data_IF_475125736387
#
_entry.id   IF_475125736387
#
_cell.length_a   1.000
_cell.length_b   1.000
_cell.length_c   1.000
_cell.angle_alpha   90.00
_cell.angle_beta   90.00
_cell.angle_gamma   90.00
#
_symmetry.space_group_name_H-M   'P 1'
#
loop_
_entity.id
_entity.type
_entity.pdbx_description
1 polymer ?
#
# COMPACT_ATOMS: atom_id res chain seq x y z
N UNK A 1 -12.33 14.01 -77.39
CA UNK A 1 -10.57 13.78 -77.54
C UNK A 1 -9.83 14.41 -76.65
N UNK A 2 -8.41 13.72 -75.93
CA UNK A 2 -7.21 14.22 -75.07
C UNK A 2 -7.62 14.68 -73.57
N UNK A 3 -7.38 13.97 -72.80
CA UNK A 3 -7.19 14.28 -71.55
C UNK A 3 -6.06 15.52 -71.34
N UNK A 4 -6.44 15.59 -69.93
CA UNK A 4 -5.14 16.26 -68.61
C UNK A 4 -5.42 16.16 -67.41
N UNK A 5 -4.71 15.97 -66.77
CA UNK A 5 -4.97 16.19 -65.32
C UNK A 5 -3.95 16.46 -64.11
N UNK A 6 -4.91 17.08 -63.07
CA UNK A 6 -4.34 17.01 -61.91
C UNK A 6 -3.20 18.14 -61.60
N UNK A 7 -2.33 18.34 -60.65
CA UNK A 7 -2.36 18.30 -59.81
C UNK A 7 -3.25 19.45 -57.86
N UNK A 8 -3.67 18.52 -56.81
CA UNK A 8 -3.93 19.78 -55.47
C UNK A 8 -2.39 20.21 -55.31
N UNK A 9 -2.85 20.91 -54.66
CA UNK A 9 -1.57 22.23 -53.54
C UNK A 9 -2.43 21.93 -52.32
N UNK A 10 -1.61 21.20 -51.11
CA UNK A 10 -2.53 20.81 -49.52
C UNK A 10 -1.47 21.67 -49.07
N UNK A 11 -2.14 23.29 -48.17
CA UNK A 11 -1.30 24.41 -47.50
C UNK A 11 -1.46 24.06 -46.21
N UNK A 12 -0.41 23.28 -45.72
CA UNK A 12 -0.41 22.99 -44.27
C UNK A 12 0.15 24.27 -43.49
N UNK A 13 -0.11 24.75 -42.35
CA UNK A 13 0.43 25.74 -41.26
C UNK A 13 1.87 25.63 -40.61
N UNK A 14 2.88 25.54 -40.96
CA UNK A 14 3.08 25.39 -39.69
C UNK A 14 3.15 26.50 -38.73
N UNK A 15 3.55 26.26 -37.38
CA UNK A 15 3.29 26.98 -36.14
C UNK A 15 4.51 26.79 -35.70
N UNK A 16 5.75 26.94 -35.71
CA UNK A 16 6.64 27.15 -34.86
C UNK A 16 6.39 27.53 -33.32
N UNK A 17 6.24 26.98 -32.27
CA UNK A 17 6.34 27.43 -30.91
C UNK A 17 7.84 27.36 -31.12
N UNK A 18 8.64 29.42 -30.25
CA UNK A 18 9.75 29.37 -29.77
C UNK A 18 9.85 29.28 -28.25
N UNK A 19 10.39 28.84 -27.52
CA UNK A 19 10.60 28.57 -26.48
C UNK A 19 11.70 29.76 -25.65
N UNK A 20 11.17 30.39 -24.56
CA UNK A 20 11.55 31.02 -23.89
C UNK A 20 12.54 30.34 -22.48
N UNK A 21 13.74 30.47 -22.50
CA UNK A 21 14.13 29.72 -20.78
C UNK A 21 14.09 30.80 -19.98
N UNK A 22 13.32 30.27 -18.35
CA UNK A 22 12.95 31.60 -17.68
C UNK A 22 14.54 30.86 -16.62
N UNK A 23 15.27 32.55 -16.42
CA UNK A 23 16.43 32.07 -15.53
C UNK A 23 16.31 32.85 -14.02
N UNK A 24 15.70 31.73 -13.10
CA UNK A 24 16.29 32.71 -11.83
C UNK A 24 16.73 30.99 -11.22
N UNK A 25 17.01 30.79 -10.12
CA UNK A 25 17.69 31.40 -9.26
C UNK A 25 18.82 30.70 -8.03
N UNK A 26 19.93 31.72 -7.48
CA UNK A 26 20.50 31.10 -6.03
C UNK A 26 20.78 29.60 -5.41
N UNK A 27 22.00 29.66 -6.19
CA UNK A 27 22.79 28.59 -5.48
C UNK A 27 23.12 28.98 -4.43
N UNK A 28 22.99 27.85 -2.99
CA UNK A 28 24.15 28.80 -2.19
C UNK A 28 24.63 27.37 -1.22
N UNK A 29 25.62 27.41 -1.41
CA UNK A 29 26.69 26.47 -1.61
C UNK A 29 27.19 26.52 -0.04
N UNK A 30 26.67 25.75 1.12
CA UNK A 30 27.45 24.65 2.45
C UNK A 30 28.35 24.16 2.17
N UNK A 31 30.08 24.18 2.01
CA UNK A 31 30.98 23.33 1.69
C UNK A 31 30.76 22.50 3.09
N UNK A 32 31.13 21.40 3.28
CA UNK A 32 31.04 20.05 3.59
C UNK A 32 32.33 20.00 3.76
N UNK A 33 33.17 20.02 4.97
CA UNK A 33 34.65 19.79 5.69
C UNK A 33 34.85 18.41 5.46
N UNK A 34 35.58 17.77 5.05
CA UNK A 34 36.05 16.47 5.57
C UNK A 34 37.04 16.22 5.84
N UNK A 35 36.99 15.41 7.12
CA UNK A 35 37.74 14.83 8.55
C UNK A 35 38.40 13.42 7.87
N UNK A 36 39.55 13.23 7.98
CA UNK A 36 40.02 11.65 7.54
C UNK A 36 39.90 11.07 9.08
N UNK A 37 39.74 9.46 9.41
CA UNK A 37 40.39 9.12 10.80
C UNK A 37 41.12 7.90 10.10
N UNK A 38 42.39 7.46 10.77
CA UNK A 38 43.51 6.74 10.16
C UNK A 38 43.37 5.26 10.41
N UNK A 39 43.86 4.23 9.35
CA UNK A 39 43.89 2.74 9.90
C UNK A 39 44.97 2.59 10.36
N UNK A 40 45.40 1.83 11.71
CA UNK A 40 46.29 0.52 11.69
C UNK A 40 45.99 -0.69 12.34
N UNK A 41 46.63 -1.14 12.92
CA UNK A 41 46.24 -3.17 12.65
C UNK A 41 47.14 -3.06 13.91
N UNK A 42 46.65 -4.14 14.17
CA UNK A 42 47.51 -5.22 15.18
C UNK A 42 47.62 -6.52 15.11
N UNK A 43 48.33 -7.62 15.16
CA UNK A 43 47.88 -9.13 15.59
C UNK A 43 48.33 -9.37 17.14
N UNK A 44 47.93 -10.40 17.34
CA UNK A 44 48.24 -11.92 17.03
C UNK A 44 47.36 -12.84 17.92
N UNK A 45 47.43 -13.90 17.67
CA UNK A 45 48.06 -15.34 17.28
C UNK A 45 47.28 -16.46 16.52
N UNK A 46 48.30 -17.91 16.89
CA UNK A 46 47.63 -19.25 16.37
C UNK A 46 46.23 -19.57 17.55
N UNK A 47 45.66 -20.54 17.64
CA UNK A 47 46.24 -21.74 17.04
C UNK A 47 45.01 -22.38 16.91
N UNK A 48 45.42 -23.33 15.36
CA UNK A 48 44.46 -24.51 15.08
C UNK A 48 44.24 -25.62 15.23
N UNK A 49 43.21 -26.45 14.76
CA UNK A 49 43.14 -27.71 14.59
C UNK A 49 41.98 -28.16 13.40
N UNK A 50 42.15 -29.32 12.91
CA UNK A 50 41.26 -29.69 11.53
C UNK A 50 40.63 -30.58 11.87
N UNK A 51 39.10 -30.44 10.99
CA UNK A 51 37.98 -31.46 11.31
C UNK A 51 38.22 -33.47 10.95
N UNK A 52 37.25 -33.84 10.86
CA UNK A 52 37.06 -35.44 10.39
C UNK A 52 35.81 -35.69 9.79
N UNK A 53 35.95 -36.90 8.99
CA UNK A 53 34.97 -36.82 7.89
C UNK A 53 34.12 -38.34 8.17
N UNK A 54 33.07 -38.15 7.51
CA UNK A 54 32.15 -39.83 7.42
C UNK A 54 32.49 -40.49 6.84
N UNK A 55 31.89 -41.75 7.39
CA UNK A 55 31.68 -43.33 6.44
C UNK A 55 30.35 -43.41 7.28
N UNK A 56 29.47 -44.07 7.30
CA UNK A 56 28.79 -44.46 5.69
C UNK A 56 28.85 -45.98 5.52
N UNK A 57 27.61 -46.90 6.26
CA UNK A 57 27.52 -48.21 6.00
C UNK A 57 25.81 -48.70 5.63
N UNK A 58 25.93 -49.64 4.59
CA UNK A 58 25.17 -49.56 3.57
C UNK A 58 24.57 -51.44 3.41
N UNK A 59 23.45 -51.75 3.65
CA UNK A 59 22.64 -53.38 2.93
C UNK A 59 21.61 -52.84 2.21
N UNK A 60 21.37 -53.87 1.38
CA UNK A 60 20.03 -53.54 0.47
C UNK A 60 18.87 -55.29 1.10
N UNK A 61 18.17 -55.09 0.07
CA UNK A 61 16.33 -56.11 1.05
C UNK A 61 15.97 -57.14 -0.18
N UNK A 62 15.99 -58.06 0.38
CA UNK A 62 14.67 -58.93 -0.22
C UNK A 62 14.07 -59.93 1.17
N UNK A 63 12.69 -60.72 0.89
CA UNK A 63 11.48 -60.39 1.45
C UNK A 63 10.56 -61.49 2.01
N UNK A 64 9.07 -60.96 2.05
CA UNK A 64 8.05 -61.93 2.09
C UNK A 64 7.71 -62.63 3.14
N UNK A 65 6.46 -62.26 4.03
CA UNK A 65 5.78 -63.46 4.74
C UNK A 65 3.94 -62.60 4.64
N UNK A 66 3.38 -63.62 4.12
CA UNK A 66 1.77 -62.82 3.92
C UNK A 66 1.10 -63.21 5.45
N UNK A 67 0.23 -62.65 6.07
CA UNK A 67 -1.08 -62.65 6.68
C UNK A 67 -1.99 -61.50 6.61
N UNK A 68 -3.14 -61.92 6.22
CA UNK A 68 -4.14 -60.78 5.64
C UNK A 68 -5.43 -60.39 7.08
N UNK A 69 -5.72 -59.01 7.35
CA UNK A 69 -6.61 -58.13 7.96
C UNK A 69 -7.67 -57.75 7.48
N UNK A 70 -8.99 -58.00 8.22
CA UNK A 70 -9.75 -57.37 6.85
C UNK A 70 -10.57 -56.05 7.04
N UNK A 71 -10.01 -54.69 6.69
CA UNK A 71 -10.48 -53.64 6.56
C UNK A 71 -11.50 -53.52 6.98
N UNK A 72 -11.91 -52.81 7.98
CA UNK A 72 -13.70 -52.44 8.22
C UNK A 72 -13.50 -50.35 7.95
N UNK A 73 -14.13 -49.99 7.06
CA UNK A 73 -14.46 -49.16 6.67
C UNK A 73 -16.07 -48.08 7.49
N UNK A 74 -15.06 -47.39 8.22
CA UNK A 74 -16.65 -47.44 8.93
C UNK A 74 -16.80 -45.62 8.15
N UNK A 75 -17.80 -45.97 8.12
CA UNK A 75 -19.03 -44.67 7.70
C UNK A 75 -19.74 -44.10 8.39
N UNK A 76 -19.65 -42.30 8.69
CA UNK A 76 -20.40 -42.19 9.91
C UNK A 76 -21.30 -41.53 9.23
N UNK A 77 -22.36 -42.34 9.75
CA UNK A 77 -24.22 -42.34 9.34
C UNK A 77 -24.96 -41.23 10.13
N UNK A 78 -24.66 -40.15 9.44
CA UNK A 78 -25.51 -38.48 10.45
C UNK A 78 -26.44 -38.39 9.51
N UNK A 79 -27.81 -38.49 10.62
CA UNK A 79 -29.01 -38.95 9.69
C UNK A 79 -29.86 -37.43 10.04
N UNK A 80 -29.69 -37.01 8.17
CA UNK A 80 -29.99 -35.65 8.13
C UNK A 80 -31.31 -35.30 8.02
N UNK A 81 -31.80 -34.82 8.92
CA UNK A 81 -33.46 -34.28 9.34
C UNK A 81 -33.24 -32.38 8.39
N UNK A 82 -33.95 -32.74 7.22
CA UNK A 82 -34.08 -31.76 6.68
C UNK A 82 -34.69 -30.12 7.30
N UNK A 83 -34.43 -29.31 7.01
CA UNK A 83 -34.60 -28.14 7.44
C UNK A 83 -36.10 -27.48 7.18
N UNK A 84 -36.78 -27.43 8.54
CA UNK A 84 -38.46 -27.09 8.14
C UNK A 84 -38.00 -25.78 6.79
N UNK A 85 -39.30 -25.44 5.94
CA UNK A 85 -38.97 -24.43 5.03
C UNK A 85 -39.15 -23.32 5.98
N UNK A 86 -38.51 -21.89 6.07
CA UNK A 86 -38.75 -20.58 6.35
C UNK A 86 -39.61 -19.96 5.73
N UNK A 87 -41.28 -20.17 6.39
CA UNK A 87 -42.12 -19.65 6.40
C UNK A 87 -42.89 -18.56 7.29
N UNK A 88 -42.75 -17.49 6.64
CA UNK A 88 -43.00 -15.87 7.49
C UNK A 88 -41.94 -15.70 8.13
N UNK A 89 -41.00 -14.50 7.58
CA UNK A 89 -40.72 -13.37 8.23
C UNK A 89 -40.65 -12.22 7.65
N UNK A 90 -41.20 -11.86 6.20
CA UNK A 90 -40.79 -10.82 5.44
C UNK A 90 -40.57 -9.09 6.04
N UNK A 91 -39.93 -8.89 7.38
CA UNK A 91 -39.48 -7.21 7.84
C UNK A 91 -38.02 -7.45 7.66
N UNK A 92 -37.49 -8.57 7.80
CA UNK A 92 -35.71 -8.24 8.34
C UNK A 92 -35.08 -8.40 7.24
N UNK A 93 -35.84 -9.25 5.94
CA UNK A 93 -34.85 -9.07 4.72
C UNK A 93 -35.28 -7.68 4.26
N UNK A 94 -36.56 -7.09 4.29
CA UNK A 94 -37.09 -6.02 3.44
C UNK A 94 -36.33 -4.82 4.49
N UNK A 95 -35.82 -4.69 5.55
CA UNK A 95 -35.10 -3.83 6.48
C UNK A 95 -33.87 -4.21 5.67
N UNK A 96 -33.15 -5.05 5.74
CA UNK A 96 -31.82 -5.15 4.90
C UNK A 96 -31.54 -4.63 3.50
N UNK A 97 -32.81 -4.95 2.96
CA UNK A 97 -32.86 -4.45 1.36
C UNK A 97 -33.08 -3.24 1.42
N UNK A 98 -33.79 -2.16 1.86
CA UNK A 98 -33.97 -0.80 2.00
C UNK A 98 -32.68 -0.15 2.64
N UNK A 99 -32.08 -1.00 3.13
CA UNK A 99 -30.68 -0.67 3.85
C UNK A 99 -29.57 -0.50 2.60
N UNK A 100 -29.51 -1.50 1.81
CA UNK A 100 -29.16 -1.48 1.26
C UNK A 100 -29.32 -0.59 -0.10
N UNK A 101 -30.99 -0.64 -0.63
CA UNK A 101 -31.45 0.50 -1.52
C UNK A 101 -30.74 2.03 -1.23
N UNK A 102 -30.82 2.12 0.17
CA UNK A 102 -30.35 3.00 0.64
C UNK A 102 -28.89 3.60 0.76
N UNK A 103 -27.98 2.62 0.69
CA UNK A 103 -26.30 2.75 0.62
C UNK A 103 -26.30 3.23 -1.33
N UNK A 104 -27.23 2.32 -1.97
CA UNK A 104 -26.96 2.80 -3.36
C UNK A 104 -27.06 3.76 -3.71
N UNK A 105 -28.20 4.60 -2.82
CA UNK A 105 -28.77 6.21 -3.23
C UNK A 105 -27.34 6.75 -2.42
N UNK A 106 -26.18 6.83 -2.16
CA UNK A 106 -25.45 7.19 -1.76
C UNK A 106 -23.97 7.41 -3.05
N UNK A 107 -24.04 6.39 -3.40
CA UNK A 107 -23.09 5.69 -5.06
C UNK A 107 -24.39 6.63 -6.45
N UNK A 108 -25.62 6.32 -6.01
CA UNK A 108 -26.36 7.49 -7.10
C UNK A 108 -25.73 8.71 -7.89
N UNK A 109 -25.53 8.85 -8.47
CA UNK A 109 -24.49 10.72 -9.17
C UNK A 109 -23.04 10.02 -8.92
N UNK A 110 -22.36 9.07 -8.45
CA UNK A 110 -21.00 8.70 -8.42
C UNK A 110 -20.64 7.88 -9.84
N UNK A 111 -20.70 8.86 -11.13
CA UNK A 111 -20.13 8.11 -12.32
C UNK A 111 -18.63 7.62 -12.27
N UNK A 112 -18.33 6.89 -11.30
CA UNK A 112 -16.50 6.41 -11.30
C UNK A 112 -16.23 5.35 -11.66
N UNK A 113 -17.47 4.06 -12.11
CA UNK A 113 -17.09 3.40 -12.92
C UNK A 113 -16.53 3.15 -14.00
N UNK A 114 -15.62 2.27 -13.77
CA UNK A 114 -14.27 2.17 -15.18
C UNK A 114 -14.60 1.74 -16.05
N UNK A 115 -14.43 2.63 -17.11
CA UNK A 115 -15.05 2.62 -18.90
C UNK A 115 -15.07 1.12 -19.40
N UNK A 116 -15.69 0.72 -20.03
CA UNK A 116 -15.72 -0.85 -20.66
C UNK A 116 -15.20 -0.62 -22.72
N UNK A 117 -14.03 -1.59 -22.16
CA UNK A 117 -13.16 -1.26 -23.12
C UNK A 117 -13.26 -2.31 -24.14
N UNK A 118 -13.94 -2.03 -25.30
CA UNK A 118 -14.31 -3.08 -26.54
C UNK A 118 -13.18 -2.80 -27.31
N UNK A 119 -12.68 -4.33 -26.84
CA UNK A 119 -11.96 -5.16 -27.66
C UNK A 119 -10.38 -4.93 -27.86
N UNK A 120 -10.19 -3.26 -27.86
CA UNK A 120 -8.39 -2.59 -27.99
C UNK A 120 -7.21 -4.04 -27.45
N UNK A 121 -6.41 -3.70 -27.94
CA UNK A 121 -5.24 -3.98 -27.44
C UNK A 121 -4.35 -3.65 -26.10
N UNK A 122 -5.20 -2.80 -25.13
CA UNK A 122 -5.33 -2.24 -24.32
C UNK A 122 -4.84 -3.01 -22.93
N UNK A 123 -4.43 -3.21 -21.84
CA UNK A 123 -4.28 -3.89 -20.74
C UNK A 123 -5.64 -3.33 -20.23
N UNK A 124 -6.37 -3.89 -19.56
CA UNK A 124 -7.60 -3.45 -18.75
C UNK A 124 -6.77 -3.89 -16.92
N UNK A 125 -7.12 -2.70 -16.68
CA UNK A 125 -6.01 -2.60 -15.07
C UNK A 125 -7.27 -2.62 -14.22
N UNK A 126 -8.42 -2.64 -14.60
CA UNK A 126 -9.43 -3.37 -13.32
C UNK A 126 -9.41 -4.86 -13.23
N UNK A 127 -9.14 -5.54 -13.83
CA UNK A 127 -9.17 -7.10 -13.98
C UNK A 127 -8.17 -7.43 -14.23
N UNK A 128 -7.27 -7.17 -14.76
CA UNK A 128 -5.90 -7.83 -14.94
C UNK A 128 -4.87 -8.32 -13.83
N UNK A 129 -3.86 -9.02 -14.38
CA UNK A 129 -2.89 -9.22 -13.27
C UNK A 129 -1.54 -8.79 -14.14
N UNK A 130 -1.43 -8.71 -15.39
CA UNK A 130 -0.45 -8.06 -15.66
C UNK A 130 0.83 -7.57 -15.23
N UNK A 131 1.78 -8.61 -15.13
CA UNK A 131 3.29 -8.77 -14.99
C UNK A 131 3.72 -8.46 -13.22
N UNK A 132 2.39 -8.83 -12.85
CA UNK A 132 2.60 -9.67 -11.25
C UNK A 132 3.42 -10.55 -11.01
N UNK A 133 4.66 -10.85 -10.25
CA UNK A 133 5.30 -11.40 -10.31
C UNK A 133 6.23 -11.85 -11.05
N UNK A 134 6.09 -11.03 -12.30
CA UNK A 134 7.11 -11.56 -13.63
C UNK A 134 8.75 -10.91 -13.33
N UNK A 135 9.36 -10.16 -12.45
CA UNK A 135 10.03 -10.16 -12.22
C UNK A 135 10.88 -8.69 -11.20
N UNK A 136 11.61 -8.85 -10.58
CA UNK A 136 12.48 -8.01 -9.41
C UNK A 136 12.86 -6.67 -10.12
N UNK A 137 12.70 -5.55 -9.48
CA UNK A 137 13.73 -4.30 -9.86
C UNK A 137 14.78 -4.31 -10.11
N UNK A 138 15.63 -3.18 -10.33
CA UNK A 138 16.98 -3.12 -10.22
C UNK A 138 17.52 -3.14 -8.77
N UNK A 139 19.14 -3.78 -8.80
CA UNK A 139 19.55 -3.36 -7.55
C UNK A 139 19.06 -1.93 -6.91
N UNK A 140 19.48 -0.91 -8.01
CA UNK A 140 19.40 0.10 -7.49
C UNK A 140 18.11 0.84 -6.66
N UNK A 141 17.21 0.18 -7.75
CA UNK A 141 15.48 0.24 -7.04
C UNK A 141 15.03 -0.27 -5.91
N UNK A 142 15.94 -1.31 -5.54
CA UNK A 142 15.52 -2.48 -4.47
C UNK A 142 16.68 -1.81 -3.17
N UNK A 143 17.45 -0.88 -3.12
CA UNK A 143 18.09 -0.62 -2.23
C UNK A 143 17.29 0.75 -1.96
N UNK A 144 16.91 1.72 -3.38
CA UNK A 144 15.95 3.06 -2.27
C UNK A 144 14.63 2.75 -1.99
N UNK A 145 14.05 1.27 -2.27
CA UNK A 145 12.70 1.22 -1.77
C UNK A 145 12.60 0.35 -0.27
N UNK A 146 14.17 -0.17 -0.24
CA UNK A 146 14.32 -0.91 1.39
C UNK A 146 15.76 0.04 2.20
N UNK A 147 15.69 1.38 1.64
CA UNK A 147 16.51 2.46 2.72
C UNK A 147 15.32 2.50 3.84
N UNK A 148 16.11 2.51 4.89
CA UNK A 148 15.38 3.26 6.44
C UNK A 148 14.73 4.09 6.46
N UNK A 149 14.00 4.57 7.31
CA UNK A 149 13.20 5.38 7.72
C UNK A 149 14.24 6.36 8.47
N UNK A 150 14.23 8.04 7.89
CA UNK A 150 14.77 8.59 8.91
C UNK A 150 13.59 9.37 9.43
N UNK A 151 13.99 9.15 11.31
CA UNK A 151 13.43 9.23 11.97
C UNK A 151 12.20 10.42 11.96
N UNK A 152 12.64 11.77 11.88
CA UNK A 152 11.45 12.91 11.36
C UNK A 152 10.60 12.83 10.68
N UNK A 153 10.37 12.03 9.74
CA UNK A 153 9.48 11.24 8.47
C UNK A 153 8.03 10.59 9.05
N UNK A 154 9.23 9.99 10.75
CA UNK A 154 7.79 9.08 10.88
C UNK A 154 6.65 10.15 12.08
N UNK A 155 5.45 10.22 11.82
CA UNK A 155 4.52 10.73 12.99
C UNK A 155 3.84 10.07 13.90
N UNK A 156 3.20 10.34 14.55
CA UNK A 156 2.59 10.06 16.06
C UNK A 156 1.02 10.32 16.41
N UNK A 157 0.32 9.80 15.85
CA UNK A 157 -1.16 10.00 16.48
C UNK A 157 -0.86 10.09 17.91
N UNK A 158 -2.30 10.79 18.45
CA UNK A 158 -2.71 10.85 19.66
C UNK A 158 -3.08 9.59 20.59
N UNK A 159 -2.91 8.60 20.20
CA UNK A 159 -3.04 7.02 20.38
C UNK A 159 -1.96 6.47 20.17
N UNK A 160 -0.98 6.64 20.21
CA UNK A 160 0.49 6.26 19.94
C UNK A 160 1.24 5.65 18.75
N UNK A 161 0.00 5.08 17.68
CA UNK A 161 0.40 4.66 16.41
C UNK A 161 1.32 5.32 15.72
N UNK A 162 2.15 4.72 15.25
CA UNK A 162 3.17 5.50 14.17
C UNK A 162 2.77 5.42 13.14
N UNK A 163 3.28 6.42 12.14
CA UNK A 163 3.16 6.50 10.69
C UNK A 163 3.56 6.81 9.63
N UNK A 164 3.99 6.72 8.66
CA UNK A 164 4.49 7.63 7.97
C UNK A 164 3.57 8.34 7.00
N UNK A 165 3.62 10.24 6.83
CA UNK A 165 2.68 10.47 6.15
C UNK A 165 2.58 10.17 4.57
N UNK A 166 1.35 10.02 3.92
CA UNK A 166 1.28 9.98 2.38
C UNK A 166 2.52 10.60 1.27
N UNK A 167 2.90 11.96 1.62
CA UNK A 167 3.67 12.67 0.71
C UNK A 167 4.95 11.80 0.62
N UNK A 168 5.44 11.35 1.67
CA UNK A 168 6.49 10.82 1.83
C UNK A 168 6.56 9.24 0.98
N UNK A 169 5.65 8.63 1.25
CA UNK A 169 5.65 7.33 -0.26
C UNK A 169 5.55 7.91 -1.45
N UNK A 170 5.00 8.58 -2.01
CA UNK A 170 4.74 9.58 -3.17
C UNK A 170 6.49 9.82 -3.26
N UNK A 171 7.10 11.09 -2.18
CA UNK A 171 8.56 11.16 -2.91
C UNK A 171 9.52 9.80 -2.71
N UNK A 172 9.28 8.85 -2.38
CA UNK A 172 10.18 7.72 -2.71
C UNK A 172 9.53 6.82 -3.92
N UNK A 173 8.37 6.66 -4.18
CA UNK A 173 8.37 6.79 -5.74
C UNK A 173 8.92 7.23 -6.81
N UNK A 174 8.70 8.74 -6.58
CA UNK A 174 8.93 9.35 -7.56
C UNK A 174 10.91 9.57 -7.63
N UNK A 175 11.79 8.99 -6.35
CA UNK A 175 12.76 8.87 -6.38
C UNK A 175 13.18 7.53 -6.85
N UNK A 176 12.58 6.70 -6.70
CA UNK A 176 13.15 5.47 -7.28
C UNK A 176 12.45 5.30 -8.91
N UNK A 177 11.13 5.58 -9.16
CA UNK A 177 10.57 5.49 -10.61
C UNK A 177 10.51 6.65 -11.52
N UNK A 178 11.08 7.43 -11.05
CA UNK A 178 10.28 9.03 -11.85
C UNK A 178 8.90 9.10 -11.19
N UNK A 179 8.71 10.81 -11.67
CA UNK A 179 7.34 10.86 -11.99
C UNK A 179 6.81 10.21 -13.45
N UNK A 180 5.70 10.17 -13.05
CA UNK A 180 4.88 9.08 -14.63
C UNK A 180 5.26 7.49 -14.61
N UNK A 181 6.20 7.28 -14.24
CA UNK A 181 6.73 5.62 -13.75
C UNK A 181 5.95 4.93 -13.32
N UNK A 182 4.89 5.59 -12.33
CA UNK A 182 3.91 5.16 -11.63
C UNK A 182 2.47 5.37 -11.50
N UNK A 183 1.77 4.57 -11.28
CA UNK A 183 0.19 5.34 -10.62
C UNK A 183 -0.83 4.01 -9.91
N UNK A 184 -1.52 4.76 -9.49
CA UNK A 184 -2.88 3.95 -8.93
C UNK A 184 -3.75 3.65 -10.16
N UNK A 185 -4.10 2.70 -10.86
CA UNK A 185 -5.08 2.07 -11.38
C UNK A 185 -6.74 2.03 -10.51
N UNK A 186 -8.41 2.21 -10.63
CA UNK A 186 -8.98 2.16 -9.97
C UNK A 186 -9.54 0.66 -10.14
N UNK A 187 -9.94 -0.44 -9.34
CA UNK A 187 -10.71 -2.05 -9.45
C UNK A 187 -11.80 -1.91 -9.26
N UNK A 188 -13.07 -1.57 -9.95
CA UNK A 188 -14.62 -1.17 -9.82
C UNK A 188 -14.51 0.08 -9.39
N UNK A 189 -16.15 0.16 -9.08
CA UNK A 189 -16.69 1.29 -8.49
C UNK A 189 -16.34 1.38 -6.87
N UNK A 190 -16.63 2.90 -6.83
CA UNK A 190 -16.05 3.17 -5.30
C UNK A 190 -17.65 2.75 -4.55
N UNK A 191 -17.61 1.80 -3.21
CA UNK A 191 -18.40 1.93 -2.30
C UNK A 191 -18.84 2.56 -1.12
N UNK A 192 -19.67 3.44 -1.48
CA UNK A 192 -20.24 4.85 -0.25
C UNK A 192 -21.19 3.79 0.50
N UNK A 193 -20.96 3.98 1.98
CA UNK A 193 -21.85 3.89 2.65
C UNK A 193 -21.42 4.86 4.06
N UNK A 194 -22.88 5.29 4.18
CA UNK A 194 -23.34 6.64 4.89
C UNK A 194 -22.15 7.20 5.73
N UNK A 195 -21.19 6.46 6.07
CA UNK A 195 -19.61 7.23 6.55
C UNK A 195 -18.44 6.86 6.56
N UNK A 196 -18.64 5.75 5.09
CA UNK A 196 -17.13 5.36 4.42
C UNK A 196 -17.34 5.34 3.02
N UNK A 197 -16.00 5.49 2.49
CA UNK A 197 -15.87 5.64 1.24
C UNK A 197 -15.08 4.50 1.08
N UNK A 198 -15.40 3.09 0.82
CA UNK A 198 -14.01 2.29 0.32
C UNK A 198 -13.91 1.92 -1.41
N UNK A 199 -12.90 1.21 -2.08
CA UNK A 199 -12.71 1.12 -3.01
C UNK A 199 -11.04 0.95 -3.59
N UNK A 200 -11.11 -0.10 -4.29
CA UNK A 200 -10.10 -1.38 -4.35
C UNK A 200 -9.16 -0.89 -5.54
N UNK A 201 -7.93 -0.29 -5.59
CA UNK A 201 -6.87 -0.37 -6.28
C UNK A 201 -5.40 -0.65 -6.63
N UNK A 202 -5.20 -1.32 -7.64
CA UNK A 202 -3.49 -1.39 -8.34
C UNK A 202 -3.00 -0.54 -8.57
N UNK A 203 -1.65 -1.02 -7.77
CA UNK A 203 -0.41 -0.41 -8.14
C UNK A 203 0.34 -0.29 -9.16
N UNK A 204 0.39 0.35 -10.46
CA UNK A 204 1.36 -0.30 -11.57
C UNK A 204 2.28 0.65 -11.66
N UNK A 205 3.32 0.01 -11.48
CA UNK A 205 4.74 0.86 -11.82
C UNK A 205 5.45 -0.13 -13.38
N UNK A 206 5.91 0.64 -13.87
CA UNK A 206 6.59 0.64 -15.43
C UNK A 206 5.91 -0.19 -16.47
N UNK A 207 4.90 -0.23 -16.08
CA UNK A 207 3.67 -0.80 -17.21
C UNK A 207 3.06 -2.60 -16.75
N UNK A 208 3.90 -3.00 -15.09
CA UNK A 208 3.41 -3.71 -14.36
C UNK A 208 2.67 -3.48 -13.02
N UNK A 209 1.67 -4.78 -12.84
CA UNK A 209 0.59 -4.40 -11.61
C UNK A 209 1.07 -4.95 -10.42
N UNK A 210 1.86 -4.67 -9.53
CA UNK A 210 2.43 -5.34 -8.01
C UNK A 210 1.82 -5.35 -6.65
N UNK A 211 0.19 -4.48 -6.93
CA UNK A 211 -0.08 -5.06 -5.47
C UNK A 211 -1.20 -4.40 -5.58
N UNK A 212 -2.34 -4.62 -4.64
CA UNK A 212 -4.11 -4.43 -4.98
C UNK A 212 -3.94 -4.38 -3.51
N UNK A 213 -4.31 -3.32 -3.31
CA UNK A 213 -5.05 -2.69 -1.75
C UNK A 213 -6.83 -2.15 -1.84
N UNK A 214 -7.32 -2.72 -1.48
CA UNK A 214 -8.73 -1.75 -0.82
C UNK A 214 -7.94 -0.40 -0.17
N UNK A 215 -8.32 0.72 -0.25
CA UNK A 215 -8.37 1.99 0.06
C UNK A 215 -9.91 2.01 1.23
N UNK A 216 -9.74 2.75 2.32
CA UNK A 216 -10.89 3.49 2.88
C UNK A 216 -10.97 4.68 3.48
N UNK A 217 -11.68 5.55 3.82
CA UNK A 217 -11.50 6.68 4.58
C UNK A 217 -13.44 7.36 4.95
N UNK A 218 -12.98 7.97 5.79
CA UNK A 218 -14.48 7.99 6.76
C UNK A 218 -14.95 9.84 6.01
N UNK A 219 -16.00 9.90 6.31
CA UNK A 219 -17.01 10.73 6.23
C UNK A 219 -17.73 11.28 6.96
N UNK A 220 -18.34 12.75 7.33
CA UNK A 220 -19.31 12.85 8.16
C UNK A 220 -20.51 13.46 7.38
N UNK A 221 -20.25 14.82 6.50
CA UNK A 221 -21.41 14.81 5.80
C UNK A 221 -21.39 14.16 4.58
N UNK A 222 -22.49 14.73 3.62
CA UNK A 222 -22.02 13.55 2.12
C UNK A 222 -21.21 14.63 1.09
N UNK A 223 -21.26 16.06 1.43
CA UNK A 223 -20.58 16.94 0.75
C UNK A 223 -19.08 16.73 1.02
N UNK A 224 -18.83 15.94 1.54
CA UNK A 224 -17.33 15.32 2.39
C UNK A 224 -16.72 14.44 1.14
N UNK A 225 -17.62 13.99 0.27
CA UNK A 225 -17.78 12.74 -0.27
C UNK A 225 -16.22 12.60 -1.57
N UNK A 226 -16.45 13.79 -2.26
CA UNK A 226 -15.13 13.84 -3.00
C UNK A 226 -13.74 13.90 -2.43
N UNK A 227 -13.81 14.58 -1.05
CA UNK A 227 -12.48 14.67 -0.29
C UNK A 227 -11.80 13.24 0.42
N UNK A 228 -13.62 12.31 0.79
CA UNK A 228 -13.09 11.35 0.96
C UNK A 228 -12.81 10.46 -0.15
N UNK A 229 -13.07 10.03 -1.43
CA UNK A 229 -12.78 9.60 -2.47
C UNK A 229 -11.30 9.58 -2.57
N UNK A 230 -10.36 11.13 -2.71
CA UNK A 230 -9.12 11.51 -2.85
C UNK A 230 -8.31 10.63 -1.58
N UNK A 231 -8.95 10.92 -0.56
CA UNK A 231 -8.34 10.00 0.81
C UNK A 231 -8.48 8.77 0.64
N UNK A 232 -9.53 8.30 0.28
CA UNK A 232 -9.05 6.08 -0.07
C UNK A 232 -8.38 6.11 -1.19
N UNK A 233 -8.14 6.71 -2.06
CA UNK A 233 -7.43 6.66 -3.17
C UNK A 233 -5.39 6.65 -2.40
N UNK A 234 -5.61 7.77 -1.69
CA UNK A 234 -4.20 7.75 -0.77
C UNK A 234 -4.00 6.45 -0.02
N UNK A 235 -5.12 6.16 0.93
CA UNK A 235 -5.16 5.01 1.81
C UNK A 235 -4.73 3.63 1.35
N UNK A 236 -4.92 3.76 -0.34
CA UNK A 236 -4.68 2.60 -0.88
C UNK A 236 -3.37 2.35 -1.39
N UNK A 237 -2.56 3.58 -1.66
CA UNK A 237 -1.34 3.89 -1.99
C UNK A 237 -0.59 3.02 -0.76
N UNK A 238 -0.75 3.91 0.36
CA UNK A 238 0.16 3.75 1.43
C UNK A 238 -0.33 2.41 1.68
N UNK A 239 -1.04 1.67 1.84
CA UNK A 239 -1.29 -0.14 1.75
C UNK A 239 -0.39 -0.52 0.82
N UNK A 240 -0.54 -0.10 -0.45
CA UNK A 240 -0.11 -0.86 -1.99
C UNK A 240 1.72 -0.96 -1.53
N UNK A 241 2.01 0.20 -1.02
CA UNK A 241 3.68 0.67 -0.78
C UNK A 241 4.45 -0.41 -0.28
N UNK A 242 3.65 -1.09 1.14
CA UNK A 242 3.80 -2.17 1.74
C UNK A 242 4.40 -2.89 1.12
N UNK A 243 3.74 -3.56 0.15
CA UNK A 243 4.60 -4.75 -0.63
C UNK A 243 5.76 -4.45 -1.37
N UNK A 244 5.82 -3.71 -1.22
CA UNK A 244 7.63 -2.71 -2.13
C UNK A 244 8.18 -2.70 -1.19
N UNK A 245 7.98 -3.21 0.42
CA UNK A 245 8.67 -2.96 1.64
C UNK A 245 8.96 -1.64 1.94
N UNK A 246 8.55 -0.55 1.44
CA UNK A 246 8.44 1.05 2.27
C UNK A 246 7.67 0.91 3.23
N UNK A 247 8.85 1.04 4.21
CA UNK A 247 8.45 1.93 5.41
C UNK A 247 7.98 0.48 6.31
N UNK A 248 8.20 -0.40 5.72
CA UNK A 248 7.95 -1.56 7.00
C UNK A 248 8.75 -2.14 8.01
N UNK A 249 9.91 -1.10 8.35
CA UNK A 249 9.90 -1.09 9.97
C UNK A 249 9.01 -0.61 10.97
N UNK A 250 7.67 0.55 10.04
CA UNK A 250 6.59 0.75 11.39
C UNK A 250 6.00 -0.85 11.48
N UNK A 251 5.80 -1.90 11.05
CA UNK A 251 5.51 -3.25 11.32
C UNK A 251 6.40 -3.74 12.15
N UNK A 252 7.58 -3.56 12.74
CA UNK A 252 8.26 -4.44 13.48
C UNK A 252 8.32 -3.70 15.02
N UNK A 253 7.83 -4.56 15.68
CA UNK A 253 7.72 -4.71 17.47
C UNK A 253 8.60 -3.78 18.40
N UNK A 254 9.43 -4.24 17.63
CA UNK A 254 11.10 -3.76 17.99
C UNK A 254 11.66 -2.13 17.36
N UNK A 255 11.56 -2.17 16.15
CA UNK A 255 11.48 -0.69 16.01
C UNK A 255 10.28 -0.13 16.70
N UNK A 256 9.32 -0.44 16.70
CA UNK A 256 7.84 0.50 17.25
C UNK A 256 8.55 0.63 18.98
N UNK A 257 8.67 -0.02 19.40
CA UNK A 257 9.42 -0.06 20.89
C UNK A 257 10.80 0.68 21.54
N UNK A 258 11.47 0.89 20.59
CA UNK A 258 12.14 1.52 20.41
C UNK A 258 12.10 3.30 19.58
N UNK A 259 11.36 3.44 19.27
CA UNK A 259 11.21 4.79 18.50
C UNK A 259 10.17 5.45 19.53
N UNK A 260 8.95 4.46 19.99
CA UNK A 260 8.23 5.10 21.31
C UNK A 260 9.29 5.76 22.30
N UNK A 261 9.98 4.71 22.68
CA UNK A 261 10.84 5.17 24.08
C UNK A 261 11.92 6.44 23.48
N UNK A 262 12.30 6.45 22.41
CA UNK A 262 13.87 7.71 21.83
C UNK A 262 12.98 8.68 21.68
N UNK A 263 11.25 8.65 20.46
CA UNK A 263 10.82 9.74 20.10
C UNK A 263 9.53 10.73 20.64
N UNK A 264 9.05 9.85 21.86
CA UNK A 264 7.42 9.84 21.96
C UNK A 264 8.11 10.28 23.36
N UNK A 265 6.67 11.07 23.47
CA UNK A 265 6.37 11.60 25.57
C UNK A 265 4.45 10.93 25.68
N UNK A 266 4.61 11.19 26.31
CA UNK A 266 3.04 10.73 27.31
C UNK A 266 3.04 11.63 27.73
N UNK A 267 1.30 12.54 27.44
CA UNK A 267 0.93 13.76 28.21
C UNK A 267 -0.52 13.84 28.85
N UNK A 268 -0.91 13.99 30.05
CA UNK A 268 -1.80 14.58 29.94
C UNK A 268 -2.76 15.17 29.88
N UNK A 269 -3.63 15.49 29.02
CA UNK A 269 -4.46 16.83 28.36
C UNK A 269 -5.94 16.72 28.63
N UNK A 270 -6.18 17.84 28.58
CA UNK A 270 -7.53 18.43 29.24
C UNK A 270 -8.25 19.34 28.08
N UNK A 271 -9.58 18.73 27.84
CA UNK A 271 -10.39 19.27 26.35
C UNK A 271 -10.83 20.79 26.87
N UNK A 272 -10.08 22.01 26.16
CA UNK A 272 -10.50 23.26 26.54
C UNK A 272 -11.91 23.75 27.11
N UNK A 273 -12.72 23.05 26.27
CA UNK A 273 -14.50 23.20 26.25
C UNK A 273 -14.85 22.59 27.20
N UNK A 274 -14.82 21.09 27.11
CA UNK A 274 -16.09 20.03 27.67
C UNK A 274 -15.50 19.25 29.09
N UNK A 275 -13.37 19.95 29.42
CA UNK A 275 -12.89 19.52 30.57
C UNK A 275 -12.41 18.05 31.08
N UNK A 276 -12.90 16.87 29.44
CA UNK A 276 -12.30 16.31 29.40
C UNK A 276 -11.12 16.08 29.72
N UNK A 277 -10.70 15.25 30.62
CA UNK A 277 -8.85 14.76 30.75
C UNK A 277 -9.09 13.61 29.95
N UNK A 278 -7.63 13.58 29.09
CA UNK A 278 -7.54 11.98 28.72
C UNK A 278 -5.49 12.33 28.57
N UNK A 279 -5.49 10.52 28.37
CA UNK A 279 -4.13 10.77 27.98
C UNK A 279 -3.49 10.71 26.69
N UNK A 280 -2.32 11.53 25.99
CA UNK A 280 -2.39 11.52 25.14
C UNK A 280 -0.78 10.76 24.79
N UNK A 281 -0.05 10.39 23.67
CA UNK A 281 1.07 10.37 23.13
C UNK A 281 1.44 11.21 22.05
N UNK A 282 2.84 12.02 22.22
CA UNK A 282 3.31 12.70 21.23
C UNK A 282 4.86 12.63 20.93
N UNK A 283 5.21 13.13 19.93
CA UNK A 283 6.64 12.98 19.90
C UNK A 283 6.88 14.26 20.57
N UNK A 284 8.20 14.12 21.04
CA UNK A 284 9.00 15.13 22.17
C UNK A 284 9.23 16.51 21.92
N UNK A 285 9.41 17.05 20.24
CA UNK A 285 9.31 17.79 19.69
C UNK A 285 8.07 18.69 19.54
N UNK A 286 7.05 17.98 19.43
CA UNK A 286 5.91 18.39 19.21
C UNK A 286 5.09 19.23 20.41
N UNK A 287 3.89 19.79 20.67
CA UNK A 287 3.29 20.50 21.79
C UNK A 287 1.91 20.51 21.40
N UNK A 288 1.03 20.72 22.39
CA UNK A 288 -0.84 20.14 22.67
C UNK A 288 -1.64 21.20 21.81
N UNK A 289 -1.34 20.89 21.10
CA UNK A 289 -2.71 21.56 19.87
C UNK A 289 -4.06 22.04 20.46
N UNK A 290 -4.77 23.01 20.25
CA UNK A 290 -6.21 22.86 20.46
C UNK A 290 -7.17 22.28 19.66
N UNK A 291 -7.78 21.60 20.70
CA UNK A 291 -9.01 22.13 21.29
C UNK A 291 -8.27 21.22 22.90
N UNK A 292 -7.23 20.77 22.29
CA UNK A 292 -6.69 20.16 24.15
C UNK A 292 -5.77 21.38 24.43
N UNK A 293 -5.54 21.29 26.22
CA UNK A 293 -4.22 21.86 26.73
C UNK A 293 -3.45 21.17 27.76
N UNK A 294 -2.17 20.86 28.21
CA UNK A 294 -1.55 20.68 28.75
C UNK A 294 -1.97 20.33 30.38
N UNK A 295 -1.95 19.45 31.14
CA UNK A 295 -2.22 19.32 32.86
C UNK A 295 -1.10 18.84 33.33
N UNK A 296 -0.63 19.23 33.96
CA UNK A 296 -0.09 18.53 35.21
C UNK A 296 -0.72 17.75 36.26
#
# INVERSE_FOLDING_TARGET
>A
SSSRAAPFAYRARHRSFTSSPSVSAFSNTYTRAATTATSTPSSTTTTAAKPATATATSTAPRPATTTGTVQRTFSPGFPAKEPPVPTLRTTSVDSTSDAARRQRSLTDGLQDQPPEIESSSAIDWTRSYHGLGEGSFTPEQQELLLAPLEYDDVEVKPDGLLYLPEIKYRRILNKTFGPGGWGLAPRGESIVTGKLITREYGLIIQGRLLSIARGEQQYFDPDGIPTATEGCKSNALMRCCKDLGIASELWDPRFIRKFTKEVTKEVWVEHAVTKKKKKVVLRKDDSVKYPFKETK
#
